data_IF_997814761743
#
_entry.id   IF_997814761743
#
_cell.length_a   1.000
_cell.length_b   1.000
_cell.length_c   1.000
_cell.angle_alpha   90.00
_cell.angle_beta   90.00
_cell.angle_gamma   90.00
#
_symmetry.space_group_name_H-M   'P 1'
#
loop_
_entity.id
_entity.type
_entity.pdbx_description
1 polymer ?
#
# COMPACT_ATOMS: atom_id res chain seq x y z
N UNK A 1 58.34 9.23 -32.56
CA UNK A 1 56.47 8.57 -33.34
C UNK A 1 55.83 7.32 -32.53
N UNK A 2 56.44 6.83 -32.46
CA UNK A 2 56.27 4.99 -31.80
C UNK A 2 55.41 5.42 -29.96
N UNK A 3 55.55 6.21 -29.25
CA UNK A 3 55.37 6.57 -28.69
C UNK A 3 53.98 7.68 -28.06
N UNK A 4 53.53 8.20 -29.09
CA UNK A 4 52.80 9.11 -29.24
C UNK A 4 51.48 8.34 -29.19
N UNK A 5 51.38 7.31 -30.42
CA UNK A 5 50.19 6.25 -30.63
C UNK A 5 49.68 5.57 -29.77
N UNK A 6 51.31 4.96 -29.05
CA UNK A 6 51.13 4.28 -27.84
C UNK A 6 50.02 4.80 -26.72
N UNK A 7 49.54 6.19 -26.34
CA UNK A 7 49.54 6.90 -25.87
C UNK A 7 48.18 6.70 -25.88
N UNK A 8 47.80 7.18 -27.10
CA UNK A 8 46.70 7.24 -27.19
C UNK A 8 45.56 6.16 -27.61
N UNK A 9 46.51 5.09 -28.04
CA UNK A 9 45.80 3.87 -27.68
C UNK A 9 45.50 3.63 -26.39
N UNK A 10 46.20 3.86 -25.25
CA UNK A 10 46.03 3.57 -23.80
C UNK A 10 45.21 4.51 -23.42
N UNK A 11 44.70 5.74 -23.84
CA UNK A 11 43.60 6.61 -23.55
C UNK A 11 42.33 5.81 -24.10
N UNK A 12 42.69 5.54 -25.40
CA UNK A 12 41.03 5.18 -26.02
C UNK A 12 40.97 3.61 -25.13
N UNK A 13 41.69 2.93 -24.79
CA UNK A 13 41.26 1.82 -24.16
C UNK A 13 40.95 1.90 -22.28
N UNK A 14 41.19 2.87 -21.98
CA UNK A 14 41.16 3.49 -20.73
C UNK A 14 39.54 4.09 -20.50
N UNK A 15 39.04 4.92 -21.89
CA UNK A 15 37.63 5.10 -21.81
C UNK A 15 36.92 4.29 -22.04
N UNK A 16 37.23 3.25 -22.54
CA UNK A 16 36.22 2.39 -22.96
C UNK A 16 35.70 1.23 -22.27
N UNK A 17 36.66 1.50 -21.21
CA UNK A 17 36.87 -0.19 -20.19
C UNK A 17 35.94 0.76 -19.07
N UNK A 18 36.41 2.29 -19.04
CA UNK A 18 35.29 3.39 -17.89
C UNK A 18 33.48 2.84 -18.79
N UNK A 19 33.54 3.26 -20.05
CA UNK A 19 32.11 3.27 -20.35
C UNK A 19 31.62 1.98 -20.10
N UNK A 20 32.22 0.83 -20.42
CA UNK A 20 32.04 -0.82 -20.54
C UNK A 20 31.53 -0.89 -18.59
N UNK A 21 32.15 -0.28 -17.59
CA UNK A 21 31.85 0.08 -15.90
C UNK A 21 30.83 0.26 -16.01
N UNK A 22 30.75 1.54 -16.20
CA UNK A 22 29.24 2.67 -16.05
C UNK A 22 28.05 1.38 -16.72
N UNK A 23 28.23 1.24 -18.10
CA UNK A 23 27.16 0.26 -18.70
C UNK A 23 26.70 -0.85 -18.01
N UNK A 24 27.71 -1.50 -17.46
CA UNK A 24 27.74 -2.98 -16.24
C UNK A 24 27.15 -2.56 -14.94
N UNK A 25 27.48 -1.12 -14.55
CA UNK A 25 26.87 -1.09 -13.23
C UNK A 25 24.90 -0.58 -13.40
N UNK A 26 25.16 0.16 -14.38
CA UNK A 26 23.58 0.61 -14.71
C UNK A 26 22.76 -0.68 -15.10
N UNK A 27 23.30 -1.88 -15.61
CA UNK A 27 22.56 -2.94 -16.40
C UNK A 27 22.35 -3.92 -14.47
N UNK A 28 23.37 -4.01 -13.62
CA UNK A 28 23.47 -4.43 -12.65
C UNK A 28 22.69 -4.15 -11.80
N UNK A 29 22.08 -2.43 -11.60
CA UNK A 29 20.86 -1.65 -10.90
C UNK A 29 19.68 -2.34 -11.83
N UNK A 30 19.31 -2.26 -13.10
CA UNK A 30 18.42 -2.22 -13.66
C UNK A 30 17.82 -3.60 -13.16
N UNK A 31 18.58 -5.14 -13.26
CA UNK A 31 18.49 -6.36 -13.19
C UNK A 31 18.08 -6.91 -11.74
N UNK A 32 18.35 -5.80 -11.05
CA UNK A 32 18.72 -5.36 -8.96
C UNK A 32 16.88 -5.06 -8.95
N UNK A 33 16.64 -3.90 -9.68
CA UNK A 33 15.14 -3.00 -9.36
C UNK A 33 14.05 -4.38 -10.13
N UNK A 34 14.40 -5.05 -11.15
CA UNK A 34 13.53 -5.86 -11.74
C UNK A 34 13.44 -7.21 -11.14
N UNK A 35 14.31 -7.76 -9.99
CA UNK A 35 13.89 -8.97 -9.00
C UNK A 35 13.36 -8.42 -7.95
N UNK A 36 13.81 -7.20 -7.73
CA UNK A 36 12.84 -6.60 -6.21
C UNK A 36 11.12 -6.77 -6.64
N UNK A 37 10.92 -5.76 -7.86
CA UNK A 37 9.72 -5.97 -8.15
C UNK A 37 9.00 -6.72 -8.88
N UNK A 38 9.74 -7.98 -9.65
CA UNK A 38 8.71 -9.05 -10.41
C UNK A 38 8.17 -9.70 -9.23
N UNK A 39 9.35 -10.25 -7.71
CA UNK A 39 8.77 -10.62 -6.83
C UNK A 39 7.08 -10.16 -6.46
N UNK A 40 7.05 -9.22 -6.10
CA UNK A 40 5.80 -8.02 -5.57
C UNK A 40 4.76 -8.30 -6.42
N UNK A 41 5.41 -8.24 -8.07
CA UNK A 41 4.15 -8.37 -8.83
C UNK A 41 3.86 -10.22 -9.37
N UNK A 42 4.71 -10.56 -9.22
CA UNK A 42 4.39 -11.93 -9.50
C UNK A 42 3.12 -12.34 -8.35
N UNK A 43 3.48 -11.92 -6.82
CA UNK A 43 2.82 -12.20 -5.56
C UNK A 43 1.09 -11.76 -6.02
N UNK A 44 1.31 -10.33 -6.47
CA UNK A 44 0.11 -9.62 -6.97
C UNK A 44 -0.97 -10.46 -8.12
N UNK A 45 -0.47 -10.73 -8.94
CA UNK A 45 -0.81 -11.64 -10.14
C UNK A 45 -1.40 -12.63 -9.54
N UNK A 46 -0.50 -13.57 -9.29
CA UNK A 46 -0.98 -15.04 -8.24
C UNK A 46 -2.23 -14.89 -7.59
N UNK A 47 -2.42 -13.58 -6.66
CA UNK A 47 -3.72 -13.52 -5.90
C UNK A 47 -4.84 -13.04 -6.38
N UNK A 48 -4.54 -12.45 -7.85
CA UNK A 48 -6.07 -12.48 -8.79
C UNK A 48 -6.09 -10.67 -8.75
N UNK A 49 -4.97 -10.19 -7.45
CA UNK A 49 -5.06 -8.58 -6.94
C UNK A 49 -4.07 -7.90 -8.45
N UNK A 50 -4.51 -7.97 -9.55
CA UNK A 50 -3.70 -7.36 -10.52
C UNK A 50 -3.09 -5.69 -10.73
N UNK A 51 -2.13 -5.70 -10.56
CA UNK A 51 -1.27 -4.30 -10.26
C UNK A 51 -0.73 -4.17 -11.39
N UNK A 52 -0.56 -2.98 -12.27
CA UNK A 52 -0.01 -2.60 -13.26
C UNK A 52 1.86 -2.13 -13.14
N UNK A 53 2.84 -3.17 -13.66
CA UNK A 53 4.07 -2.63 -13.22
C UNK A 53 4.84 -1.58 -13.32
N UNK A 54 4.32 -0.46 -14.08
CA UNK A 54 4.09 0.80 -14.31
C UNK A 54 3.78 1.61 -12.67
N UNK A 55 2.69 1.16 -12.82
CA UNK A 55 2.27 1.32 -11.03
C UNK A 55 2.69 0.96 -10.01
N UNK A 56 3.56 -0.28 -9.90
CA UNK A 56 4.63 -0.24 -8.69
C UNK A 56 5.75 0.67 -8.49
N UNK A 57 6.60 1.10 -9.83
CA UNK A 57 7.17 1.80 -10.36
C UNK A 57 7.33 3.18 -9.57
N UNK A 58 5.80 3.76 -10.69
CA UNK A 58 5.12 4.76 -10.21
C UNK A 58 5.47 5.31 -8.30
N UNK A 59 4.39 4.39 -7.93
CA UNK A 59 4.56 4.45 -6.30
C UNK A 59 5.74 4.44 -5.41
N UNK A 60 6.71 3.83 -5.93
CA UNK A 60 7.90 3.66 -5.39
C UNK A 60 8.51 5.19 -5.75
N UNK A 61 8.17 5.82 -6.95
CA UNK A 61 8.72 7.21 -7.15
C UNK A 61 8.15 8.17 -6.54
N UNK A 62 6.89 7.88 -5.73
CA UNK A 62 6.36 8.91 -5.02
C UNK A 62 6.40 8.45 -3.26
N UNK A 63 7.02 7.89 -2.94
CA UNK A 63 7.80 7.61 -1.54
C UNK A 63 6.31 6.60 -0.72
N UNK A 64 5.95 5.57 -1.85
CA UNK A 64 4.71 4.46 -1.09
C UNK A 64 4.99 3.41 -1.72
N UNK A 65 5.49 3.10 0.13
CA UNK A 65 5.79 1.33 -0.28
C UNK A 65 5.11 0.51 -1.13
N UNK A 66 5.26 -0.20 -2.02
CA UNK A 66 4.49 -0.94 -2.94
C UNK A 66 3.72 -2.02 -2.61
N UNK A 67 4.65 -2.78 -1.65
CA UNK A 67 4.64 -3.64 -0.86
C UNK A 67 3.45 -3.65 0.22
N UNK A 68 3.17 -2.95 0.38
CA UNK A 68 2.45 -1.88 1.62
C UNK A 68 1.26 -2.43 0.96
N UNK A 69 0.95 -1.67 -0.15
CA UNK A 69 -0.68 -1.16 -1.54
C UNK A 69 -0.92 -2.67 -1.81
N UNK A 70 -0.15 -3.19 -2.17
CA UNK A 70 0.14 -5.03 -2.68
C UNK A 70 -0.42 -5.92 -1.66
N UNK A 71 0.04 -5.91 -0.80
CA UNK A 71 -0.58 -6.72 0.45
C UNK A 71 -1.95 -6.05 0.64
N UNK A 72 -2.53 -5.08 1.02
CA UNK A 72 -3.78 -4.47 1.51
C UNK A 72 -4.48 -5.01 0.26
N UNK A 73 -3.93 -5.00 -0.72
CA UNK A 73 -4.71 -5.35 -2.00
C UNK A 73 -5.54 -6.62 -2.37
N UNK A 74 -4.43 -7.69 -1.55
CA UNK A 74 -4.23 -9.14 -1.84
C UNK A 74 -5.57 -9.60 -1.15
N UNK A 75 -5.27 -8.64 0.05
CA UNK A 75 -6.14 -8.93 1.55
C UNK A 75 -7.84 -8.55 1.03
N UNK A 76 -7.93 -7.32 0.02
CA UNK A 76 -9.36 -6.94 -0.20
C UNK A 76 -9.73 -8.09 -0.77
N UNK A 77 -9.32 -8.37 -2.27
CA UNK A 77 -9.47 -8.92 -3.37
C UNK A 77 -9.66 -10.18 -2.63
N UNK A 78 -9.36 -11.14 -1.55
CA UNK A 78 -9.40 -12.05 -0.98
C UNK A 78 -10.45 -12.05 0.04
N UNK A 79 -10.86 -11.13 0.11
CA UNK A 79 -12.43 -10.71 0.77
C UNK A 79 -13.31 -10.50 0.10
N UNK A 80 -13.40 -10.88 -1.26
CA UNK A 80 -14.67 -10.19 -2.06
C UNK A 80 -14.35 -8.92 -2.47
N UNK A 81 -13.86 -7.98 -1.73
CA UNK A 81 -13.85 -6.48 -1.69
C UNK A 81 -12.67 -5.97 -2.59
N UNK A 82 -13.55 -5.46 -3.99
CA UNK A 82 -12.67 -4.46 -4.63
C UNK A 82 -12.34 -3.07 -4.38
N UNK A 83 -11.02 -2.88 -4.25
CA UNK A 83 -10.83 -1.78 -4.12
C UNK A 83 -9.27 -1.33 -4.90
N UNK A 84 -9.34 -0.50 -6.06
CA UNK A 84 -8.28 0.16 -6.57
C UNK A 84 -7.10 0.50 -5.54
N UNK A 85 -6.00 -0.14 -6.67
CA UNK A 85 -4.66 0.52 -6.33
C UNK A 85 -4.31 1.43 -5.91
N UNK A 86 -4.97 2.88 -6.90
CA UNK A 86 -4.83 3.82 -6.58
C UNK A 86 -5.81 4.42 -5.35
N UNK A 87 -6.61 4.12 -4.81
CA UNK A 87 -7.14 4.81 -3.81
C UNK A 87 -6.53 4.01 -2.70
N UNK A 88 -5.87 2.66 -2.34
CA UNK A 88 -4.81 2.93 -1.28
C UNK A 88 -3.77 3.83 -1.61
N UNK A 89 -3.13 4.07 -2.47
CA UNK A 89 -2.18 4.71 -2.30
C UNK A 89 -2.60 6.04 -2.00
N UNK A 90 -3.58 6.50 -2.82
CA UNK A 90 -4.08 7.67 -2.39
C UNK A 90 -4.70 8.13 -1.01
N UNK A 91 -5.15 7.32 -0.03
CA UNK A 91 -5.21 7.17 1.37
C UNK A 91 -3.75 7.11 2.17
N UNK A 92 -2.59 6.05 1.69
CA UNK A 92 -1.65 6.22 2.15
C UNK A 92 -1.21 7.53 2.31
N UNK A 93 -1.34 8.04 0.97
CA UNK A 93 -0.72 9.88 0.84
C UNK A 93 -1.08 10.97 1.63
N UNK A 94 -2.44 10.14 1.83
CA UNK A 94 -3.45 11.00 2.80
C UNK A 94 -2.69 10.78 4.51
N UNK A 95 -2.16 10.21 4.24
CA UNK A 95 -1.15 9.81 5.92
C UNK A 95 -2.33 8.87 6.60
N UNK A 96 -3.22 8.23 5.97
CA UNK A 96 -4.32 7.17 6.67
C UNK A 96 -3.25 5.72 6.75
N UNK A 97 -4.59 4.90 7.87
CA UNK A 97 -3.63 3.83 7.80
C UNK A 97 -4.38 2.61 7.27
N UNK A 98 -3.58 2.27 6.13
CA UNK A 98 -4.55 1.60 4.66
C UNK A 98 -5.34 -0.12 5.32
N UNK A 99 -3.98 -0.60 6.15
CA UNK A 99 -4.15 -2.13 6.54
C UNK A 99 -5.51 -2.06 7.40
N UNK A 100 -5.17 -1.03 8.46
CA UNK A 100 -6.41 -0.76 9.49
C UNK A 100 -7.70 -0.51 8.74
N UNK A 101 -7.48 0.21 7.87
CA UNK A 101 -9.08 0.45 6.73
C UNK A 101 -9.77 -0.51 6.03
N UNK A 102 -8.84 -1.67 5.52
CA UNK A 102 -9.20 -2.48 4.82
C UNK A 102 -9.36 -3.46 5.72
N UNK A 103 -9.72 -4.03 6.93
CA UNK A 103 -9.60 -4.63 7.82
C UNK A 103 -11.07 -4.85 8.39
N UNK A 104 -10.95 -3.03 8.59
CA UNK A 104 -12.32 -2.48 9.27
C UNK A 104 -13.36 -2.92 8.39
N UNK A 105 -12.99 -2.39 6.67
CA UNK A 105 -14.12 -2.91 5.52
C UNK A 105 -14.31 -4.50 5.90
N UNK A 106 -13.46 -4.70 5.59
CA UNK A 106 -13.70 -6.96 5.57
C UNK A 106 -14.66 -6.91 6.88
N UNK A 107 -14.78 -6.60 8.40
CA UNK A 107 -14.98 -6.94 9.46
C UNK A 107 -16.34 -5.95 8.93
N UNK A 108 -16.94 -4.79 8.34
CA UNK A 108 -17.90 -4.63 8.24
C UNK A 108 -18.46 -5.01 7.22
N UNK A 109 -18.64 -5.90 5.75
CA UNK A 109 -18.63 -6.78 5.19
C UNK A 109 -19.38 -7.82 5.98
N UNK A 110 -18.65 -8.79 6.49
CA UNK A 110 -19.03 -9.54 7.51
C UNK A 110 -19.85 -9.37 8.17
N UNK A 111 -20.23 -8.47 8.54
CA UNK A 111 -21.48 -8.07 10.06
C UNK A 111 -22.67 -7.19 9.21
N UNK A 112 -22.47 -7.62 7.74
CA UNK A 112 -23.36 -6.89 7.03
C UNK A 112 -24.00 -5.80 7.36
N UNK A 113 -22.79 -4.98 7.65
CA UNK A 113 -22.61 -3.32 8.11
C UNK A 113 -22.41 -2.67 6.70
N UNK A 114 -23.26 -1.45 6.52
CA UNK A 114 -22.89 -0.93 5.12
C UNK A 114 -21.87 0.13 5.25
N UNK A 115 -20.66 -0.14 4.60
CA UNK A 115 -19.47 0.62 5.25
C UNK A 115 -18.95 1.28 3.56
N UNK A 116 -19.14 1.87 3.31
CA UNK A 116 -18.06 1.75 1.67
C UNK A 116 -16.98 2.84 1.90
N UNK A 117 -15.93 2.01 1.18
CA UNK A 117 -14.27 2.88 1.27
C UNK A 117 -14.59 3.89 1.48
N UNK A 118 -15.11 4.70 0.64
CA UNK A 118 -14.39 6.66 1.47
C UNK A 118 -15.05 6.94 2.46
N UNK A 119 -16.20 6.41 3.50
CA UNK A 119 -16.62 6.89 4.35
C UNK A 119 -15.35 5.89 5.57
N UNK A 120 -15.35 4.86 5.26
CA UNK A 120 -13.71 4.28 6.26
C UNK A 120 -12.45 4.87 6.63
N UNK A 121 -12.73 5.11 4.83
CA UNK A 121 -11.00 6.34 4.89
C UNK A 121 -11.24 7.68 5.47
N UNK A 122 -12.96 8.38 5.80
CA UNK A 122 -13.31 9.62 6.24
C UNK A 122 -12.60 9.23 7.94
N UNK A 123 -13.57 8.19 8.34
CA UNK A 123 -13.30 7.91 9.62
C UNK A 123 -11.78 7.93 10.18
N UNK A 124 -11.15 6.94 9.40
CA UNK A 124 -9.69 6.40 9.90
C UNK A 124 -8.83 7.99 10.00
N UNK A 125 -9.00 9.30 8.86
CA UNK A 125 -8.42 10.03 8.62
C UNK A 125 -9.34 11.22 10.13
N UNK A 126 -10.60 11.32 10.35
CA UNK A 126 -10.98 11.76 11.63
C UNK A 126 -10.58 11.32 12.64
N UNK A 127 -10.48 9.86 12.58
CA UNK A 127 -10.19 9.54 14.54
C UNK A 127 -8.68 9.36 14.60
N UNK A 128 -7.65 10.27 13.38
CA UNK A 128 -6.25 9.84 13.88
C UNK A 128 -5.87 11.18 14.69
N UNK A 129 -5.09 10.39 15.71
CA UNK A 129 -4.62 11.24 17.13
C UNK A 129 -5.64 11.23 18.30
N UNK A 130 -7.13 10.62 17.70
CA UNK A 130 -7.74 9.91 18.86
C UNK A 130 -7.79 8.76 19.69
N UNK A 131 -6.87 7.59 18.94
CA UNK A 131 -6.26 6.79 19.81
C UNK A 131 -7.48 5.63 19.18
N UNK A 132 -8.64 6.15 18.88
CA UNK A 132 -9.18 4.79 18.40
C UNK A 132 -9.43 4.71 16.95
N UNK A 133 -9.70 3.43 16.36
CA UNK A 133 -9.33 3.20 14.77
C UNK A 133 -10.41 2.86 14.53
N UNK A 134 -10.28 2.87 13.15
CA UNK A 134 -11.68 2.70 12.21
C UNK A 134 -12.34 1.05 12.58
N UNK A 135 -11.41 -0.06 12.98
CA UNK A 135 -11.62 -1.26 12.86
C UNK A 135 -12.08 -1.28 14.62
N UNK A 136 -12.06 -0.89 15.20
CA UNK A 136 -12.97 -0.58 16.80
C UNK A 136 -13.76 0.26 16.65
N UNK A 137 -14.25 1.27 16.09
CA UNK A 137 -15.61 1.40 15.65
C UNK A 137 -16.39 0.67 15.10
N UNK A 138 -15.92 -0.28 13.84
CA UNK A 138 -16.63 -1.55 13.52
C UNK A 138 -17.14 -2.39 14.36
N UNK A 139 -16.13 -2.72 14.65
CA UNK A 139 -16.23 -3.65 16.05
C UNK A 139 -17.03 -3.40 17.45
N UNK A 140 -17.24 -2.10 17.80
CA UNK A 140 -18.02 -1.92 18.55
C UNK A 140 -19.22 -1.26 18.18
N UNK A 141 -19.80 -1.51 16.78
CA UNK A 141 -20.90 -1.60 16.44
C UNK A 141 -21.50 -2.92 15.97
N UNK A 142 -20.42 -3.89 16.10
CA UNK A 142 -21.01 -5.01 16.20
C UNK A 142 -21.64 -6.02 17.29
N UNK A 143 -20.91 -5.37 18.05
CA UNK A 143 -20.92 -5.56 19.36
C UNK A 143 -21.78 -4.74 20.50
N UNK A 144 -23.22 -4.58 20.44
CA UNK A 144 -23.42 -2.97 20.66
C UNK A 144 -23.59 -3.25 22.45
N UNK A 145 -23.28 -2.74 23.32
CA UNK A 145 -22.85 -2.98 24.10
C UNK A 145 -24.24 -2.50 24.97
N UNK A 146 -25.11 -3.92 25.38
CA UNK A 146 -26.08 -3.45 25.98
C UNK A 146 -26.63 -2.30 26.97
N UNK A 147 -26.88 -1.05 26.22
CA UNK A 147 -27.46 -0.12 27.21
C UNK A 147 -28.48 -0.52 27.86
N UNK A 148 -28.40 -0.92 29.64
CA UNK A 148 -29.33 -1.40 30.51
C UNK A 148 -30.16 0.33 30.20
N UNK A 149 -31.10 -0.29 29.54
CA UNK A 149 -32.31 0.69 29.93
C UNK A 149 -33.06 0.70 31.31
N UNK A 150 -32.41 1.70 32.48
CA UNK A 150 -32.90 1.39 33.51
C UNK A 150 -34.55 2.08 33.36
N UNK A 151 -35.28 1.14 33.32
CA UNK A 151 -36.58 2.18 33.01
C UNK A 151 -36.89 3.12 34.86
N UNK A 152 -36.69 4.53 34.64
CA UNK A 152 -37.53 5.27 35.44
C UNK A 152 -38.53 5.33 35.13
N UNK A 153 -39.29 4.33 36.12
CA UNK A 153 -40.64 4.26 36.34
C UNK A 153 -40.67 6.22 36.84
N UNK A 154 -41.33 6.43 36.63
CA UNK A 154 -41.93 7.81 36.62
C UNK A 154 -42.94 7.64 37.68
N UNK A 155 -42.51 7.95 39.26
CA UNK A 155 -43.49 7.91 40.40
C UNK A 155 -44.80 8.44 40.20
N UNK A 156 -45.89 8.27 39.43
CA UNK A 156 -47.40 8.32 39.71
C UNK A 156 -47.84 9.07 41.22
N UNK A 157 -46.96 10.43 41.54
CA UNK A 157 -48.04 10.95 42.29
C UNK A 157 -49.61 11.04 42.26
N UNK A 158 -50.61 10.72 42.81
CA UNK A 158 -51.87 11.13 43.36
C UNK A 158 -51.53 11.94 44.37
#
# INVERSE_FOLDING_TARGET
>A
MTSILSNSFLALAGWQLGAAAILGLILLIGVFILITFFSIWLRALLAGASVGFPTLVAMRLRGVPASLIVDARITSVKAGIEISANDLEAHYLAEGNVIQTVQALIAADKANIALDWQRACAIDLATKGTGKSVLEAVRTSINPKAVSYTHLTLPTTY
#
